data_IF_595205018608
#
_entry.id   IF_595205018608
#
_cell.length_a   1.000
_cell.length_b   1.000
_cell.length_c   1.000
_cell.angle_alpha   90.00
_cell.angle_beta   90.00
_cell.angle_gamma   90.00
#
_symmetry.space_group_name_H-M   'P 1'
#
loop_
_entity.id
_entity.type
_entity.pdbx_description
1 polymer ?
#
# COMPACT_ATOMS: atom_id res chain seq x y z
N UNK A 1 9.56 12.70 -4.95
CA UNK A 1 8.18 12.38 -5.42
C UNK A 1 8.70 12.37 -6.54
N UNK A 2 9.75 12.91 -8.03
CA UNK A 2 10.47 12.95 -9.20
C UNK A 2 11.23 11.59 -9.17
N UNK A 3 10.68 10.48 -8.03
CA UNK A 3 11.93 9.32 -8.02
C UNK A 3 12.07 8.30 -9.17
N UNK A 4 10.53 8.34 -9.84
CA UNK A 4 9.99 7.25 -10.82
C UNK A 4 9.37 8.06 -12.29
N UNK A 5 10.13 7.93 -13.32
CA UNK A 5 9.06 8.35 -14.78
C UNK A 5 8.09 8.36 -14.80
N UNK A 6 7.13 6.93 -13.95
CA UNK A 6 6.01 6.39 -14.34
C UNK A 6 4.75 7.37 -13.39
N UNK A 7 3.76 7.64 -14.56
CA UNK A 7 2.66 8.60 -13.58
C UNK A 7 2.20 7.79 -12.45
N UNK A 8 1.80 6.35 -12.61
CA UNK A 8 1.30 6.05 -11.33
C UNK A 8 2.01 5.69 -10.09
N UNK A 9 3.51 6.30 -10.36
CA UNK A 9 4.10 6.27 -8.78
C UNK A 9 3.35 7.06 -7.73
N UNK A 10 3.16 8.20 -8.21
CA UNK A 10 2.34 9.25 -6.86
C UNK A 10 1.88 8.78 -6.36
N UNK A 11 0.09 8.30 -7.13
CA UNK A 11 -0.60 7.38 -6.94
C UNK A 11 -0.80 6.44 -5.81
N UNK A 12 -0.02 5.49 -6.51
CA UNK A 12 0.60 4.76 -5.63
C UNK A 12 1.27 4.60 -4.33
N UNK A 13 2.01 5.93 -4.42
CA UNK A 13 2.78 6.41 -2.89
C UNK A 13 1.86 6.94 -2.15
N UNK A 14 1.03 7.91 -2.32
CA UNK A 14 -0.40 8.12 -1.52
C UNK A 14 -0.94 7.27 -1.70
N UNK A 15 -1.56 6.14 -2.06
CA UNK A 15 -2.10 5.03 -1.24
C UNK A 15 -1.50 4.04 -0.41
N UNK A 16 -0.06 4.15 -1.07
CA UNK A 16 0.47 3.45 0.40
C UNK A 16 1.18 4.08 1.52
N UNK A 17 1.19 5.39 1.50
CA UNK A 17 1.05 6.35 3.00
C UNK A 17 -0.82 6.16 3.39
N UNK A 18 -1.92 6.20 2.59
CA UNK A 18 -2.94 5.74 3.08
C UNK A 18 -2.88 4.79 3.92
N UNK A 19 -2.98 3.60 3.07
CA UNK A 19 -2.19 2.28 4.16
C UNK A 19 -1.67 2.12 4.94
N UNK A 20 -0.50 2.69 5.13
CA UNK A 20 0.28 3.01 6.76
C UNK A 20 -0.82 4.02 7.51
N UNK A 21 -1.46 4.79 7.45
CA UNK A 21 -2.14 5.78 8.10
C UNK A 21 -3.20 4.50 8.76
N UNK A 22 -3.99 3.77 8.30
CA UNK A 22 -5.07 3.10 8.18
C UNK A 22 -4.78 2.30 9.46
N UNK A 23 -3.82 1.54 8.83
CA UNK A 23 -2.80 0.57 10.05
C UNK A 23 -2.43 0.68 11.20
N UNK A 24 -1.81 2.55 11.37
CA UNK A 24 -1.60 2.99 12.32
C UNK A 24 -2.47 3.51 13.13
N UNK A 25 -3.52 3.65 12.75
CA UNK A 25 -4.75 4.81 13.37
C UNK A 25 -5.61 3.29 13.92
N UNK A 26 -5.94 2.49 13.18
CA UNK A 26 -6.45 0.90 13.87
C UNK A 26 -5.71 0.78 15.46
N UNK A 27 -4.73 0.67 15.79
CA UNK A 27 -3.75 0.66 16.72
C UNK A 27 -4.80 1.06 17.73
N UNK A 28 -4.96 2.46 17.63
CA UNK A 28 -5.42 3.24 19.08
C UNK A 28 -6.91 2.70 19.35
N UNK A 29 -7.34 1.52 18.60
CA UNK A 29 -8.69 0.68 19.08
C UNK A 29 -8.40 -0.35 19.96
N UNK A 30 -7.43 -0.84 20.33
CA UNK A 30 -6.73 -2.08 20.72
C UNK A 30 -7.43 -3.40 20.21
N UNK A 31 -7.88 -4.09 20.28
CA UNK A 31 -8.44 -5.63 20.13
C UNK A 31 -9.08 -5.42 18.89
N UNK A 32 -10.23 -4.18 18.98
CA UNK A 32 -11.08 -4.09 17.54
C UNK A 32 -10.40 -3.58 16.54
N UNK A 33 -8.93 -3.36 16.76
CA UNK A 33 -8.16 -3.12 15.84
C UNK A 33 -7.38 -3.97 15.27
N UNK A 34 -6.59 -4.29 15.72
CA UNK A 34 -5.82 -5.57 15.86
C UNK A 34 -5.62 -6.47 17.37
N UNK A 35 -5.30 -7.42 17.54
CA UNK A 35 -6.01 -8.51 18.46
C UNK A 35 -4.50 -8.72 18.77
N UNK A 36 -2.97 -8.55 18.41
CA UNK A 36 -1.77 -8.05 18.68
C UNK A 36 -1.46 -6.66 18.77
N UNK A 37 -0.82 -6.03 19.34
CA UNK A 37 -0.05 -4.44 19.87
C UNK A 37 0.76 -4.75 18.90
N UNK A 38 0.83 -4.83 17.84
CA UNK A 38 2.14 -4.68 16.60
C UNK A 38 2.17 -3.52 16.90
N UNK A 39 3.66 -3.12 16.50
CA UNK A 39 4.49 -2.05 16.49
C UNK A 39 4.74 -1.86 14.91
N UNK A 40 3.98 -0.78 13.88
CA UNK A 40 4.44 -0.30 12.92
C UNK A 40 4.90 0.77 13.11
N UNK A 41 6.06 1.12 12.21
CA UNK A 41 6.74 2.22 12.39
C UNK A 41 7.29 2.69 10.85
N UNK A 42 7.59 4.07 11.06
CA UNK A 42 8.27 4.42 9.59
C UNK A 42 9.47 3.82 8.43
N UNK A 43 10.63 2.68 9.57
CA UNK A 43 10.74 2.13 9.12
C UNK A 43 10.09 0.84 7.66
N UNK A 44 9.18 0.57 8.19
CA UNK A 44 8.15 -0.02 7.42
C UNK A 44 7.76 0.54 6.48
N UNK A 45 7.26 1.97 6.63
CA UNK A 45 6.69 2.37 5.02
C UNK A 45 7.66 2.74 4.10
N UNK A 46 9.22 2.75 4.90
CA UNK A 46 10.04 3.41 4.09
C UNK A 46 10.67 1.92 3.06
N UNK A 47 10.59 0.79 4.01
CA UNK A 47 10.65 0.14 2.87
C UNK A 47 9.89 -0.56 1.98
N UNK A 48 8.73 -0.33 2.89
CA UNK A 48 7.61 -0.54 1.05
C UNK A 48 7.57 0.52 -0.01
N UNK A 49 8.06 1.52 0.40
CA UNK A 49 8.34 3.05 -0.61
C UNK A 49 9.65 2.76 -1.44
N UNK A 50 10.42 2.01 -1.11
CA UNK A 50 12.02 1.94 -1.76
C UNK A 50 11.70 0.58 -2.73
N UNK A 51 10.97 -0.91 -2.10
CA UNK A 51 10.11 -1.36 -2.89
C UNK A 51 9.69 -1.04 -3.81
N UNK A 52 8.60 -0.42 -3.97
CA UNK A 52 7.42 0.03 -4.61
C UNK A 52 8.44 1.06 -6.03
N UNK A 53 9.14 2.17 -5.57
CA UNK A 53 10.14 2.44 -6.28
C UNK A 53 10.73 1.44 -7.13
N UNK A 54 11.97 0.44 -6.31
CA UNK A 54 12.62 -0.26 -7.46
C UNK A 54 11.87 -1.26 -8.31
N UNK A 55 10.33 -1.63 -7.60
CA UNK A 55 9.40 -2.13 -8.87
C UNK A 55 8.94 -1.68 -10.06
N UNK A 56 9.05 -0.24 -9.63
CA UNK A 56 7.95 0.47 -10.98
C UNK A 56 9.29 0.49 -11.85
N UNK A 57 10.20 0.97 -11.46
CA UNK A 57 12.08 1.37 -12.17
C UNK A 57 12.29 0.01 -13.26
N UNK A 58 12.13 -1.49 -12.41
CA UNK A 58 12.52 -2.40 -13.06
C UNK A 58 11.52 -2.26 -14.45
N UNK A 59 9.79 -2.41 -13.70
CA UNK A 59 9.01 -2.79 -14.90
C UNK A 59 8.84 -1.44 -15.80
N UNK A 60 9.49 -0.58 -15.85
CA UNK A 60 10.04 0.23 -16.94
C UNK A 60 10.85 0.22 -17.92
N UNK A 61 11.94 -0.18 -17.29
CA UNK A 61 12.97 -0.70 -17.78
C UNK A 61 12.74 -1.95 -19.49
N UNK A 62 11.52 -2.99 -18.31
CA UNK A 62 11.20 -3.94 -19.26
C UNK A 62 9.70 -3.82 -20.12
N UNK A 63 9.56 -2.16 -20.21
CA UNK A 63 8.39 -1.83 -21.06
C UNK A 63 7.01 -2.70 -20.48
N UNK A 64 7.06 -3.02 -19.17
CA UNK A 64 6.05 -3.66 -18.80
C UNK A 64 4.43 -2.89 -18.98
N UNK A 65 3.54 -3.36 -19.89
CA UNK A 65 2.50 -2.34 -19.53
C UNK A 65 1.65 -2.26 -18.30
N UNK A 66 1.43 -3.23 -17.14
CA UNK A 66 1.17 -3.21 -16.03
C UNK A 66 1.32 -3.80 -15.17
N UNK A 67 0.84 -2.86 -13.59
CA UNK A 67 1.54 -3.27 -12.06
C UNK A 67 1.43 -4.49 -12.26
N UNK A 68 2.46 -5.43 -11.73
CA UNK A 68 1.94 -6.72 -11.15
C UNK A 68 1.75 -6.87 -9.42
N UNK A 69 0.50 -6.13 -9.83
CA UNK A 69 -0.78 -6.31 -8.71
C UNK A 69 -0.26 -7.41 -7.13
N UNK A 70 -0.15 -8.81 -8.15
CA UNK A 70 -0.09 -9.97 -6.95
C UNK A 70 1.13 -9.93 -6.18
N UNK A 71 2.73 -8.97 -6.79
CA UNK A 71 3.80 -9.08 -6.27
C UNK A 71 3.86 -8.08 -5.15
N UNK A 72 2.95 -6.77 -6.20
CA UNK A 72 2.80 -5.78 -5.12
C UNK A 72 2.20 -5.98 -3.41
N UNK A 73 1.01 -6.95 -3.34
CA UNK A 73 0.25 -7.45 -2.64
C UNK A 73 0.92 -7.70 -1.82
N UNK A 74 1.69 -8.80 -2.01
CA UNK A 74 2.32 -10.31 -1.53
C UNK A 74 3.52 -9.31 -0.50
N UNK A 75 3.97 -8.73 -1.29
CA UNK A 75 5.16 -7.99 -0.94
C UNK A 75 4.75 -6.63 0.24
N UNK A 76 3.84 -6.07 0.32
CA UNK A 76 3.60 -5.37 1.19
C UNK A 76 2.57 -5.65 2.45
N UNK A 77 1.56 -6.83 1.86
CA UNK A 77 1.28 -7.58 3.01
C UNK A 77 1.74 -8.82 4.02
N UNK A 78 2.25 -9.23 3.37
CA UNK A 78 3.30 -10.62 3.97
C UNK A 78 4.80 -10.31 4.57
N UNK A 79 5.59 -9.93 3.33
CA UNK A 79 6.52 -9.51 4.06
C UNK A 79 7.21 -8.30 4.88
N UNK A 80 6.45 -6.68 4.42
CA UNK A 80 7.08 -5.62 4.89
C UNK A 80 5.92 -5.49 6.19
N UNK A 81 4.77 -5.59 6.22
CA UNK A 81 3.97 -5.64 7.63
C UNK A 81 3.64 -7.06 8.00
N UNK A 82 3.60 -7.87 7.10
CA UNK A 82 2.96 -8.77 7.30
C UNK A 82 4.37 -10.07 8.50
N UNK A 83 5.79 -9.42 8.64
CA UNK A 83 6.99 -10.11 9.28
C UNK A 83 6.70 -9.51 10.53
N UNK A 84 5.63 -8.69 10.89
CA UNK A 84 5.42 -8.45 11.97
C UNK A 84 4.09 -9.10 12.56
N UNK A 85 3.23 -9.70 11.82
CA UNK A 85 2.19 -9.74 12.50
C UNK A 85 2.22 -11.42 12.34
N UNK A 86 2.11 -11.64 13.81
CA UNK A 86 2.08 -13.23 14.15
C UNK A 86 0.08 -14.19 14.27
N UNK A 87 -0.79 -13.00 14.41
CA UNK A 87 -1.92 -13.93 14.60
C UNK A 87 -2.90 -13.64 13.14
N UNK A 88 -3.59 -15.15 12.73
CA UNK A 88 -3.83 -15.19 11.53
C UNK A 88 -5.19 -14.81 10.74
N UNK A 89 -5.87 -13.96 12.22
CA UNK A 89 -6.95 -12.97 11.80
C UNK A 89 -6.15 -11.66 11.60
N UNK A 90 -5.35 -11.59 11.96
CA UNK A 90 -4.56 -10.02 11.77
C UNK A 90 -3.91 -10.11 10.54
N UNK A 91 -3.42 -11.14 10.08
CA UNK A 91 -2.66 -11.73 8.94
C UNK A 91 -3.88 -11.31 7.59
N UNK A 92 -5.07 -11.99 7.71
CA UNK A 92 -6.30 -11.58 6.72
C UNK A 92 -6.55 -10.26 6.61
N UNK A 93 -6.71 -9.52 7.94
CA UNK A 93 -7.13 -8.36 8.10
C UNK A 93 -6.13 -7.04 6.77
N UNK A 94 -4.80 -7.60 6.98
CA UNK A 94 -3.43 -7.00 6.13
C UNK A 94 -3.84 -7.31 5.10
N UNK A 95 -3.78 -8.60 4.99
CA UNK A 95 -4.31 -8.93 3.12
C UNK A 95 -5.44 -8.42 2.70
N UNK A 96 -6.51 -8.39 3.29
CA UNK A 96 -7.46 -7.48 2.73
C UNK A 96 -7.36 -6.08 2.23
N UNK A 97 -6.83 -5.25 3.05
CA UNK A 97 -6.10 -3.88 2.77
C UNK A 97 -5.46 -4.09 1.63
N UNK A 98 -4.62 -5.19 1.38
CA UNK A 98 -3.41 -4.73 0.21
C UNK A 98 -4.71 -5.43 -0.63
N UNK A 99 -5.36 -5.94 -0.84
CA UNK A 99 -6.35 -6.25 -1.88
C UNK A 99 -7.18 -5.45 -2.19
N UNK A 100 -8.06 -4.33 -1.47
CA UNK A 100 -8.62 -3.17 -1.60
C UNK A 100 -7.69 -1.75 -1.94
N UNK A 101 -6.73 -1.22 -1.69
CA UNK A 101 -6.02 -0.74 -1.85
C UNK A 101 -4.87 -0.67 -2.99
N UNK A 102 -4.35 -1.70 -3.31
CA UNK A 102 -3.16 -2.41 -4.12
C UNK A 102 -4.02 -3.19 -5.34
N UNK A 103 -4.99 -2.67 -6.30
CA UNK A 103 -5.57 -2.65 -7.46
C UNK A 103 -5.42 -1.84 -8.43
N UNK A 104 -5.94 -2.62 -9.71
CA UNK A 104 -6.23 -1.68 -10.74
C UNK A 104 -6.94 -0.52 -10.97
N UNK A 105 -8.11 -0.57 -10.23
CA UNK A 105 -8.98 0.49 -9.91
C UNK A 105 -8.63 1.81 -9.16
N UNK A 106 -7.66 1.33 -8.24
CA UNK A 106 -7.10 2.21 -7.71
C UNK A 106 -6.04 3.71 -8.13
N UNK A 107 -5.77 2.96 -9.60
CA UNK A 107 -5.17 4.12 -10.58
C UNK A 107 -5.90 4.58 -11.56
N UNK A 108 -7.07 4.27 -11.79
CA UNK A 108 -8.53 5.01 -12.59
C UNK A 108 -8.97 5.91 -11.61
N UNK A 109 -9.06 7.19 -12.66
CA UNK A 109 -10.34 8.72 -12.48
C UNK A 109 -11.20 8.53 -11.58
N UNK A 110 -11.50 9.36 -10.66
CA UNK A 110 -12.65 9.18 -9.98
C UNK A 110 -12.77 7.65 -8.81
N UNK A 111 -11.69 6.67 -8.77
CA UNK A 111 -11.44 5.73 -8.02
C UNK A 111 -12.05 5.87 -6.30
N UNK A 112 -13.11 6.25 -5.91
CA UNK A 112 -13.20 6.46 -4.42
C UNK A 112 -12.48 5.05 -3.38
N UNK A 113 -11.64 5.36 -2.32
CA UNK A 113 -11.37 4.67 -1.81
C UNK A 113 -13.00 3.96 -0.24
N UNK A 114 -13.16 5.72 0.26
CA UNK A 114 -14.65 5.00 0.59
C UNK A 114 -15.54 6.19 0.19
N UNK A 115 -17.02 5.74 0.25
CA UNK A 115 -17.72 7.05 -0.32
C UNK A 115 -17.68 8.25 0.18
N UNK A 116 -17.71 9.45 -1.10
CA UNK A 116 -16.64 10.27 -1.05
C UNK A 116 -15.34 10.81 -1.06
N UNK A 117 -14.63 9.78 -0.71
CA UNK A 117 -13.31 10.06 0.00
C UNK A 117 -12.34 9.80 -1.87
N UNK A 118 -12.02 10.42 -2.85
CA UNK A 118 -11.36 9.81 -3.41
C UNK A 118 -9.83 9.97 -4.20
N UNK A 119 -9.08 9.02 -4.71
CA UNK A 119 -7.68 8.93 -4.47
C UNK A 119 -7.57 10.11 -5.52
N UNK A 120 -6.46 10.91 -5.14
CA UNK A 120 -6.39 11.87 -5.98
C UNK A 120 -4.90 11.90 -6.75
N UNK A 121 -5.45 12.02 -7.90
CA UNK A 121 -4.60 11.63 -9.38
C UNK A 121 -3.04 12.79 -9.13
N UNK A 122 -2.01 11.67 -10.10
CA UNK A 122 -0.99 12.36 -10.05
C UNK A 122 -0.56 13.36 -10.36
N UNK A 123 -1.44 14.50 -11.04
CA UNK A 123 -1.39 15.66 -10.77
C UNK A 123 -1.19 16.60 -9.92
N UNK A 124 -2.32 16.11 -9.09
CA UNK A 124 -3.25 16.55 -7.59
C UNK A 124 -1.97 16.48 -6.68
N UNK A 125 -1.07 15.34 -6.85
CA UNK A 125 -0.28 14.97 -5.57
C UNK A 125 1.35 15.76 -5.89
#
# INVERSE_FOLDING_TARGET
LDSVPRSEWRTLLWVLCHCHCVVQERRKYGAIGWTVPYEFNQSDLNACVLFLQNHLLDMDAKKAKDVTWSTVRYMISEIQYGGRITDDWDRRQMNTFAEKFFAQSSLEPNCELFPGYSIPTGNDI
#
